data_IF_193114687739
#
_entry.id   IF_193114687739
#
_cell.length_a   1.000
_cell.length_b   1.000
_cell.length_c   1.000
_cell.angle_alpha   90.00
_cell.angle_beta   90.00
_cell.angle_gamma   90.00
#
_symmetry.space_group_name_H-M   'P 1'
#
loop_
_entity.id
_entity.type
_entity.pdbx_description
1 polymer ?
#
# COMPACT_ATOMS: atom_id res chain seq x y z
N UNK A 1 13.14 -32.91 -21.36
CA UNK A 1 13.99 -32.62 -22.57
C UNK A 1 13.52 -32.02 -23.52
N UNK A 2 12.20 -31.94 -24.11
CA UNK A 2 11.42 -31.11 -25.23
C UNK A 2 10.40 -30.05 -24.31
N UNK A 3 10.03 -30.84 -23.66
CA UNK A 3 8.64 -30.20 -22.38
C UNK A 3 9.97 -28.76 -22.06
N UNK A 4 11.23 -28.73 -21.48
CA UNK A 4 11.70 -27.73 -20.54
C UNK A 4 12.13 -27.16 -21.25
N UNK A 5 12.57 -27.29 -22.61
CA UNK A 5 13.39 -26.82 -23.99
C UNK A 5 12.16 -25.64 -23.91
N UNK A 6 10.55 -26.34 -24.76
CA UNK A 6 9.29 -25.24 -24.96
C UNK A 6 9.35 -24.62 -23.59
N UNK A 7 9.24 -25.21 -22.67
CA UNK A 7 9.01 -24.23 -21.34
C UNK A 7 9.93 -23.27 -21.19
N UNK A 8 11.23 -23.50 -21.49
CA UNK A 8 12.08 -22.23 -21.90
C UNK A 8 11.97 -21.20 -22.51
N UNK A 9 11.91 -21.59 -23.73
CA UNK A 9 11.52 -20.59 -24.61
C UNK A 9 10.15 -19.56 -24.48
N UNK A 10 8.79 -20.23 -24.16
CA UNK A 10 7.69 -19.90 -23.47
C UNK A 10 7.99 -18.53 -22.30
N UNK A 11 9.12 -19.34 -21.67
CA UNK A 11 9.37 -18.12 -20.69
C UNK A 11 10.24 -16.80 -21.23
N UNK A 12 10.78 -16.99 -22.31
CA UNK A 12 11.49 -15.86 -22.51
C UNK A 12 10.66 -15.41 -23.49
N UNK A 13 9.46 -15.55 -23.94
CA UNK A 13 8.16 -15.18 -24.68
C UNK A 13 7.09 -14.08 -23.80
N UNK A 14 6.92 -14.89 -22.27
CA UNK A 14 6.28 -13.87 -21.46
C UNK A 14 6.40 -12.94 -21.12
N UNK A 15 5.97 -12.18 -20.58
CA UNK A 15 6.34 -11.04 -19.67
C UNK A 15 5.31 -11.24 -17.95
N UNK A 16 6.89 -11.67 -17.13
CA UNK A 16 6.34 -12.03 -15.66
C UNK A 16 6.70 -10.65 -15.18
N UNK A 17 5.75 -10.38 -14.24
CA UNK A 17 4.98 -9.40 -13.55
C UNK A 17 4.93 -9.51 -12.11
N UNK A 18 5.27 -8.72 -11.41
CA UNK A 18 5.38 -8.82 -9.97
C UNK A 18 4.43 -7.79 -9.25
N UNK A 19 3.24 -7.51 -8.70
CA UNK A 19 2.58 -6.26 -8.14
C UNK A 19 2.30 -6.90 -6.64
N UNK A 20 2.89 -5.17 -6.52
CA UNK A 20 2.22 -4.84 -4.88
C UNK A 20 1.04 -4.24 -4.78
N UNK A 21 -0.18 -4.47 -4.83
CA UNK A 21 -1.12 -4.09 -4.38
C UNK A 21 -1.90 -3.32 -2.83
N UNK A 22 -1.06 -2.83 -2.62
CA UNK A 22 -1.07 -1.78 -1.20
C UNK A 22 -2.45 -0.89 -1.31
N UNK A 23 -2.63 -0.58 0.46
CA UNK A 23 -3.73 0.08 0.26
C UNK A 23 -3.45 1.63 -0.31
N UNK A 24 -2.39 2.24 -0.22
CA UNK A 24 -2.22 3.49 -0.51
C UNK A 24 -1.69 3.72 -1.87
N UNK A 25 -0.76 2.64 -2.35
CA UNK A 25 -0.22 2.62 -4.11
C UNK A 25 -0.17 1.53 -4.41
N UNK A 26 -0.37 1.75 -5.45
CA UNK A 26 0.10 -0.36 -6.39
C UNK A 26 1.41 0.41 -7.21
N UNK A 27 2.27 -0.68 -6.80
CA UNK A 27 3.55 -1.22 -7.46
C UNK A 27 3.42 -2.23 -8.42
N UNK A 28 3.83 -2.06 -9.58
CA UNK A 28 4.17 -2.91 -10.83
C UNK A 28 5.36 -2.50 -11.02
N UNK A 29 6.33 -4.53 -11.49
CA UNK A 29 7.73 -4.73 -11.32
C UNK A 29 7.67 -5.47 -12.91
N UNK A 30 8.48 -5.06 -13.82
CA UNK A 30 8.36 -6.16 -14.74
C UNK A 30 9.84 -6.78 -14.92
N UNK A 31 10.01 -7.85 -14.86
CA UNK A 31 11.63 -8.71 -15.36
C UNK A 31 12.39 -7.64 -16.04
N UNK A 32 13.53 -7.07 -15.91
CA UNK A 32 14.46 -6.74 -16.77
C UNK A 32 14.47 -5.45 -16.93
N UNK A 33 12.99 -4.56 -16.33
CA UNK A 33 12.72 -3.21 -16.36
C UNK A 33 12.74 -2.63 -14.81
N UNK A 34 12.77 -3.24 -13.73
CA UNK A 34 12.39 -3.02 -13.00
C UNK A 34 10.62 -2.52 -12.49
N UNK A 35 10.53 -1.12 -11.65
CA UNK A 35 9.21 -0.86 -11.09
C UNK A 35 8.84 -0.15 -12.16
N UNK A 36 7.89 -0.48 -13.49
CA UNK A 36 7.27 0.33 -14.22
C UNK A 36 5.70 1.29 -14.24
N UNK A 37 5.43 0.76 -12.42
CA UNK A 37 4.34 1.80 -12.27
C UNK A 37 4.30 1.63 -11.00
N UNK A 38 4.22 2.92 -10.52
CA UNK A 38 4.37 3.14 -8.57
C UNK A 38 2.99 4.58 -8.84
N UNK A 39 1.87 4.11 -8.64
CA UNK A 39 0.36 4.96 -8.88
C UNK A 39 -0.52 4.71 -7.59
N UNK A 40 -1.28 5.79 -6.72
CA UNK A 40 -1.80 5.59 -5.84
C UNK A 40 -3.17 4.92 -6.31
N UNK A 41 -3.17 4.00 -4.94
CA UNK A 41 -4.45 3.01 -5.31
C UNK A 41 -6.35 3.53 -5.13
N UNK A 42 -6.19 4.28 -6.03
CA UNK A 42 -7.34 5.37 -5.84
C UNK A 42 -7.89 5.29 -7.03
N UNK A 43 -9.36 5.36 -7.37
CA UNK A 43 -10.26 5.14 -8.93
C UNK A 43 -11.43 6.19 -8.21
N UNK A 44 -11.76 7.12 -9.57
CA UNK A 44 -12.31 8.15 -9.53
C UNK A 44 -13.88 7.13 -10.42
N UNK A 45 -15.26 7.27 -9.73
CA UNK A 45 -15.77 6.78 -10.26
C UNK A 45 -17.40 7.84 -10.62
N UNK A 46 -18.38 7.38 -11.63
CA UNK A 46 -19.28 8.35 -11.52
C UNK A 46 -20.74 8.02 -9.93
N UNK A 47 -20.91 8.96 -10.09
CA UNK A 47 -21.43 9.12 -8.42
C UNK A 47 -22.74 8.04 -8.36
N UNK A 48 -23.33 6.87 -9.15
CA UNK A 48 -23.85 5.86 -9.51
C UNK A 48 -23.38 4.68 -9.57
N UNK A 49 -22.12 4.67 -9.48
CA UNK A 49 -20.73 3.63 -9.03
C UNK A 49 -20.51 2.96 -10.22
N UNK A 50 -21.27 2.96 -11.92
CA UNK A 50 -20.99 1.93 -13.03
C UNK A 50 -20.59 2.56 -13.96
N UNK A 51 -19.39 3.41 -13.83
CA UNK A 51 -18.40 3.81 -14.75
C UNK A 51 -16.91 4.29 -13.88
N UNK A 52 -15.91 3.69 -14.52
CA UNK A 52 -14.24 4.06 -13.87
C UNK A 52 -14.18 5.12 -14.85
N UNK A 53 -13.75 6.76 -14.25
CA UNK A 53 -13.32 8.07 -15.39
C UNK A 53 -11.84 7.81 -14.69
N UNK A 54 -11.50 7.86 -13.73
CA UNK A 54 -10.17 7.89 -13.92
C UNK A 54 -9.75 6.91 -12.56
N UNK A 55 -8.13 6.37 -13.02
CA UNK A 55 -7.18 5.35 -11.89
C UNK A 55 -5.87 6.11 -11.53
N UNK A 56 -5.63 5.71 -10.69
CA UNK A 56 -4.64 6.67 -9.72
C UNK A 56 -4.28 7.53 -9.51
N UNK A 57 -2.77 8.11 -10.27
CA UNK A 57 -2.71 9.59 -10.47
C UNK A 57 -3.71 10.54 -10.49
N UNK A 58 -4.31 10.30 -12.03
CA UNK A 58 -4.94 11.53 -12.29
C UNK A 58 -6.68 11.08 -11.35
N UNK A 59 -6.94 9.97 -10.76
CA UNK A 59 -7.77 10.00 -9.84
C UNK A 59 -7.65 10.47 -8.26
N UNK A 60 -6.04 10.32 -8.01
CA UNK A 60 -5.65 11.35 -6.86
C UNK A 60 -6.25 12.64 -6.89
N UNK A 61 -5.83 13.34 -8.43
CA UNK A 61 -5.73 14.72 -8.16
C UNK A 61 -7.31 15.35 -8.21
N UNK A 62 -8.16 14.01 -8.56
CA UNK A 62 -10.11 14.66 -8.50
C UNK A 62 -10.51 14.31 -6.83
N UNK A 63 -9.65 14.20 -5.96
CA UNK A 63 -9.89 13.78 -4.48
C UNK A 63 -9.75 15.18 -3.98
N UNK A 64 -11.62 15.60 -3.32
CA UNK A 64 -11.99 16.63 -2.76
C UNK A 64 -12.56 17.75 -3.97
N UNK A 65 -11.97 17.49 -5.12
CA UNK A 65 -12.72 18.72 -6.10
C UNK A 65 -13.75 18.08 -6.93
N UNK A 66 -14.15 16.94 -6.74
CA UNK A 66 -15.48 16.36 -7.51
C UNK A 66 -16.56 17.22 -7.30
N UNK A 67 -17.16 17.40 -8.33
CA UNK A 67 -18.44 17.34 -8.44
C UNK A 67 -19.57 16.47 -8.06
N UNK A 68 -20.67 16.81 -7.00
CA UNK A 68 -21.67 15.77 -7.18
C UNK A 68 -22.01 14.46 -8.11
N UNK A 69 -21.70 14.36 -9.51
CA UNK A 69 -21.42 13.67 -10.18
C UNK A 69 -20.28 12.38 -10.17
N UNK A 70 -19.27 13.14 -9.62
CA UNK A 70 -17.69 12.34 -9.63
C UNK A 70 -17.67 11.80 -8.23
N UNK A 71 -17.18 10.84 -7.51
CA UNK A 71 -16.78 10.13 -6.22
C UNK A 71 -15.43 9.53 -6.65
N UNK A 72 -14.35 9.96 -5.69
CA UNK A 72 -13.44 9.28 -5.62
C UNK A 72 -13.27 8.40 -4.32
N UNK A 73 -12.86 6.63 -4.70
CA UNK A 73 -12.77 6.00 -3.18
C UNK A 73 -11.33 5.26 -3.62
N UNK A 74 -11.01 4.46 -2.53
CA UNK A 74 -9.82 3.46 -2.55
C UNK A 74 -10.64 2.09 -2.18
N UNK A 75 -10.20 1.53 -3.31
CA UNK A 75 -10.82 0.25 -3.58
C UNK A 75 -10.43 -0.71 -2.40
N UNK A 76 -8.89 -0.41 -1.83
CA UNK A 76 -8.30 -1.11 -1.32
C UNK A 76 -8.46 -0.53 0.27
N UNK A 77 -8.50 -1.10 1.40
CA UNK A 77 -8.74 -0.37 2.78
C UNK A 77 -7.99 -2.00 3.71
N UNK A 78 -7.23 -1.05 4.73
CA UNK A 78 -6.24 -2.24 5.37
C UNK A 78 -5.89 -3.57 5.04
N UNK A 79 -5.69 -3.31 3.72
CA UNK A 79 -4.60 -4.94 3.04
C UNK A 79 -5.53 -5.33 2.69
N UNK A 80 -6.91 -5.13 2.22
CA UNK A 80 -7.63 -6.29 1.56
C UNK A 80 -8.87 -5.54 0.82
N UNK A 81 -9.44 -5.95 -0.57
CA UNK A 81 -10.16 -5.58 -1.16
C UNK A 81 -11.75 -4.93 -0.17
N UNK A 82 -12.07 -4.07 -0.62
CA UNK A 82 -12.97 -3.06 -0.19
C UNK A 82 -14.29 -3.01 -0.76
N UNK A 83 -14.14 -3.12 -2.29
CA UNK A 83 -14.67 -3.11 -3.26
C UNK A 83 -13.86 -4.14 -4.66
N UNK A 84 -14.68 -4.54 -4.63
CA UNK A 84 -14.04 -6.03 -5.65
C UNK A 84 -13.98 -5.42 -6.92
N UNK A 85 -15.27 -4.89 -7.94
CA UNK A 85 -15.61 -4.72 -9.22
C UNK A 85 -14.31 -3.21 -9.08
N UNK A 86 -14.57 -2.50 -8.82
CA UNK A 86 -13.19 -1.27 -8.74
C UNK A 86 -11.78 -1.35 -8.38
N UNK A 87 -11.84 -2.67 -7.82
CA UNK A 87 -10.43 -3.30 -7.85
C UNK A 87 -10.17 -3.42 -8.78
N UNK A 88 -10.85 -4.98 -9.72
CA UNK A 88 -11.00 -5.29 -10.58
C UNK A 88 -9.87 -4.44 -11.88
N UNK A 89 -11.25 -3.54 -11.73
CA UNK A 89 -10.90 -2.50 -12.83
C UNK A 89 -9.90 -1.50 -12.61
N UNK A 90 -8.95 -1.38 -11.36
CA UNK A 90 -7.80 -1.10 -11.20
C UNK A 90 -7.08 -1.64 -11.60
N UNK A 91 -6.74 -3.49 -11.30
CA UNK A 91 -5.74 -3.96 -11.71
C UNK A 91 -6.06 -3.79 -12.74
N UNK A 92 -6.84 -4.15 -13.76
CA UNK A 92 -6.88 -3.68 -15.25
C UNK A 92 -6.11 -3.30 -15.68
N UNK A 93 -6.31 -1.91 -15.47
CA UNK A 93 -5.91 -0.60 -15.96
C UNK A 93 -4.52 -0.68 -15.74
N UNK A 94 -4.05 -1.06 -14.57
CA UNK A 94 -2.22 -0.77 -14.60
C UNK A 94 -1.76 -1.91 -15.00
N UNK A 95 -2.57 -3.51 -14.93
CA UNK A 95 -1.88 -4.00 -16.38
C UNK A 95 -1.84 -3.69 -17.53
N UNK A 96 -2.88 -3.56 -18.29
CA UNK A 96 -2.66 -3.04 -19.48
C UNK A 96 -1.60 -1.52 -19.93
N UNK A 97 -1.99 -0.78 -18.83
CA UNK A 97 -0.86 0.44 -18.68
C UNK A 97 0.44 0.07 -18.76
N UNK A 98 0.80 -1.24 -18.19
CA UNK A 98 2.32 -1.76 -18.12
C UNK A 98 2.88 -2.63 -19.52
N UNK A 99 1.66 -2.78 -19.78
CA UNK A 99 2.01 -4.23 -21.23
C UNK A 99 1.45 -3.23 -22.18
N UNK A 100 2.32 -3.16 -23.47
CA UNK A 100 2.68 -2.15 -24.43
C UNK A 100 1.55 -3.71 -25.13
N UNK A 101 0.71 -3.03 -26.38
CA UNK A 101 -0.14 -3.12 -26.87
C UNK A 101 -0.37 -4.62 -27.72
N UNK A 102 1.02 -5.80 -27.73
CA UNK A 102 0.94 -6.62 -28.13
C UNK A 102 1.88 -7.87 -27.48
N UNK A 103 0.94 -7.85 -26.46
CA UNK A 103 1.34 -9.45 -25.63
C UNK A 103 0.27 -10.25 -26.29
N UNK A 104 0.72 -11.29 -27.67
CA UNK A 104 0.30 -12.60 -27.65
C UNK A 104 0.36 -13.61 -26.89
N UNK A 105 1.35 -13.46 -25.82
CA UNK A 105 0.99 -14.70 -24.47
C UNK A 105 0.79 -13.66 -23.30
N UNK A 106 -0.60 -14.12 -22.92
CA UNK A 106 -0.78 -13.64 -21.14
C UNK A 106 0.47 -13.92 -20.49
N UNK A 107 0.66 -13.10 -19.85
CA UNK A 107 1.57 -12.77 -18.38
C UNK A 107 1.16 -13.60 -17.52
N UNK A 108 2.28 -14.03 -16.67
CA UNK A 108 1.79 -14.49 -15.50
C UNK A 108 2.07 -13.12 -14.19
N UNK A 109 1.41 -13.39 -13.36
CA UNK A 109 1.99 -12.28 -12.14
C UNK A 109 1.64 -12.93 -10.67
N UNK A 110 3.01 -12.13 -10.19
CA UNK A 110 2.99 -12.18 -8.58
C UNK A 110 2.37 -11.52 -8.18
N UNK A 111 1.34 -11.68 -6.88
CA UNK A 111 0.74 -10.55 -6.20
C UNK A 111 1.17 -10.71 -4.40
N UNK A 112 1.92 -9.42 -4.09
CA UNK A 112 1.81 -9.31 -2.65
C UNK A 112 0.41 -9.23 -1.93
N UNK A 113 0.66 -10.02 -0.88
CA UNK A 113 -0.54 -10.19 0.19
C UNK A 113 -0.39 -10.18 1.63
N UNK A 114 -1.31 -8.96 2.23
CA UNK A 114 -0.68 -9.44 3.62
C UNK A 114 -0.14 -10.60 4.39
N UNK A 115 0.36 -10.83 5.34
CA UNK A 115 0.12 -12.39 5.99
C UNK A 115 -0.88 -13.30 6.66
N UNK A 116 -1.71 -12.10 7.31
CA UNK A 116 -3.07 -12.73 8.12
C UNK A 116 -4.70 -12.34 6.80
N UNK A 117 -3.98 -12.56 5.88
CA UNK A 117 -5.36 -12.49 4.99
C UNK A 117 -6.32 -14.18 4.96
N UNK A 118 -7.49 -13.38 4.72
CA UNK A 118 -8.23 -14.85 4.86
C UNK A 118 -8.52 -15.61 3.48
N UNK A 119 -8.66 -16.31 3.71
CA UNK A 119 -8.80 -17.21 2.40
C UNK A 119 -10.07 -16.72 1.47
N UNK A 120 -10.89 -16.52 1.61
CA UNK A 120 -12.08 -15.67 0.93
C UNK A 120 -11.32 -14.37 -0.09
N UNK A 121 -10.66 -13.84 0.93
CA UNK A 121 -9.75 -12.55 0.35
C UNK A 121 -8.80 -12.84 -0.36
N UNK A 122 -7.72 -13.91 -0.07
CA UNK A 122 -6.73 -14.91 -0.85
C UNK A 122 -7.59 -14.95 -2.42
N UNK A 123 -8.84 -15.86 -2.65
CA UNK A 123 -9.26 -15.88 -3.79
C UNK A 123 -10.10 -14.51 -4.22
N UNK A 124 -10.41 -14.00 -3.67
CA UNK A 124 -11.30 -12.43 -4.32
C UNK A 124 -9.39 -11.64 -4.81
N UNK A 125 -8.62 -11.82 -4.63
CA UNK A 125 -7.40 -11.29 -4.66
C UNK A 125 -6.89 -11.96 -6.60
N UNK A 126 -6.97 -13.40 -6.68
CA UNK A 126 -6.65 -14.41 -7.59
C UNK A 126 -7.81 -14.17 -8.82
N UNK A 127 -8.92 -13.99 -8.57
CA UNK A 127 -10.21 -13.63 -9.13
C UNK A 127 -9.96 -12.50 -10.01
N UNK A 128 -9.90 -11.30 -9.14
CA UNK A 128 -9.60 -10.26 -9.88
C UNK A 128 -8.51 -9.70 -10.26
N UNK A 129 -7.66 -10.89 -10.45
CA UNK A 129 -6.19 -10.80 -11.15
C UNK A 129 -6.23 -11.92 -12.53
N UNK A 130 -7.16 -12.66 -12.33
CA UNK A 130 -7.64 -13.27 -13.55
C UNK A 130 -8.14 -12.64 -14.77
N UNK A 131 -9.32 -12.16 -14.31
CA UNK A 131 -10.38 -11.26 -14.70
C UNK A 131 -9.57 -10.01 -15.55
N UNK A 132 -9.05 -9.50 -14.97
CA UNK A 132 -7.97 -8.85 -15.78
C UNK A 132 -6.90 -8.90 -17.12
N UNK A 133 -7.12 -10.34 -17.13
CA UNK A 133 -6.61 -11.08 -18.54
C UNK A 133 -5.21 -11.77 -18.68
N UNK A 134 -4.15 -12.07 -17.28
CA UNK A 134 -3.17 -12.62 -16.79
C UNK A 134 -3.69 -14.30 -16.97
N UNK A 135 -2.76 -14.51 -17.01
CA UNK A 135 -2.71 -16.09 -17.42
C UNK A 135 -2.62 -17.55 -16.15
N UNK A 136 -1.88 -16.47 -15.26
CA UNK A 136 -1.45 -17.79 -13.98
C UNK A 136 -1.28 -16.60 -12.55
N UNK A 137 -1.86 -16.70 -11.70
CA UNK A 137 -1.55 -15.78 -10.98
C UNK A 137 -0.97 -16.28 -9.35
N UNK A 138 0.27 -16.26 -8.95
CA UNK A 138 0.49 -16.65 -7.69
C UNK A 138 0.65 -15.43 -6.76
N UNK A 139 0.25 -16.21 -5.54
CA UNK A 139 0.38 -15.00 -4.18
C UNK A 139 1.63 -15.33 -3.73
N UNK A 140 2.12 -14.00 -2.95
CA UNK A 140 3.14 -14.43 -1.90
C UNK A 140 3.25 -13.38 -1.12
N UNK A 141 3.50 -13.71 0.50
CA UNK A 141 3.47 -13.04 1.72
C UNK A 141 4.18 -11.55 1.63
N UNK A 142 3.79 -10.02 2.13
CA UNK A 142 4.42 -9.11 1.96
C UNK A 142 5.82 -8.87 2.65
N UNK A 143 5.85 -9.37 3.84
CA UNK A 143 7.32 -9.57 4.20
C UNK A 143 8.61 -10.32 3.47
N UNK A 144 7.80 -11.95 3.16
CA UNK A 144 8.85 -12.50 2.51
C UNK A 144 8.96 -11.64 1.41
N UNK A 145 8.36 -11.28 0.62
CA UNK A 145 8.60 -10.55 -1.09
C UNK A 145 9.74 -9.50 -0.16
N UNK A 146 9.63 -8.68 0.72
CA UNK A 146 9.89 -7.64 1.52
C UNK A 146 11.63 -8.03 1.31
N UNK A 147 11.70 -9.16 2.40
CA UNK A 147 13.01 -9.91 2.88
C UNK A 147 13.71 -10.58 1.74
N UNK A 148 13.07 -11.19 0.48
CA UNK A 148 13.73 -11.00 -0.44
C UNK A 148 14.60 -9.98 -1.33
N UNK A 149 13.88 -9.06 -1.42
CA UNK A 149 14.11 -7.94 -2.16
C UNK A 149 14.89 -6.96 -2.01
N UNK A 150 14.76 -6.94 -0.34
CA UNK A 150 15.88 -6.66 0.70
C UNK A 150 17.65 -7.30 0.60
N UNK A 151 17.66 -8.44 0.07
CA UNK A 151 18.64 -9.35 -0.11
C UNK A 151 18.73 -10.25 1.35
N UNK A 152 17.97 -10.44 2.19
CA UNK A 152 17.95 -10.93 3.35
C UNK A 152 18.12 -12.71 2.98
N UNK A 153 19.17 -13.28 3.67
CA UNK A 153 19.31 -14.59 3.14
C UNK A 153 18.21 -15.53 4.02
N UNK A 154 16.82 -15.69 3.81
CA UNK A 154 16.24 -16.07 4.27
C UNK A 154 15.51 -17.77 4.20
N UNK A 155 17.13 -18.33 3.56
CA UNK A 155 17.15 -19.96 2.66
C UNK A 155 17.99 -20.16 4.28
N UNK A 156 18.46 -19.71 5.16
CA UNK A 156 19.66 -19.43 6.36
C UNK A 156 18.56 -20.37 7.48
N UNK A 157 19.09 -20.96 8.38
CA UNK A 157 18.26 -21.73 9.41
C UNK A 157 19.13 -20.43 10.61
N UNK A 158 18.66 -19.06 10.46
CA UNK A 158 18.53 -18.19 11.14
C UNK A 158 17.34 -17.04 11.24
N UNK A 159 17.11 -16.36 12.44
CA UNK A 159 15.79 -15.70 12.59
C UNK A 159 16.23 -14.17 11.91
N UNK A 160 15.21 -14.05 10.93
CA UNK A 160 15.33 -12.55 10.31
C UNK A 160 13.59 -12.16 10.31
N UNK A 161 13.57 -10.99 11.05
CA UNK A 161 12.93 -10.08 11.87
C UNK A 161 12.41 -8.87 10.56
N UNK A 162 11.07 -9.18 9.79
CA UNK A 162 11.01 -8.08 8.68
C UNK A 162 9.60 -7.25 9.53
N UNK A 163 9.79 -5.75 9.40
CA UNK A 163 8.68 -4.96 9.50
C UNK A 163 8.43 -4.16 8.26
N UNK A 164 7.28 -4.56 7.77
CA UNK A 164 6.46 -4.07 6.65
C UNK A 164 5.54 -3.23 6.96
N UNK A 165 5.81 -1.68 7.16
CA UNK A 165 4.76 -0.36 7.17
C UNK A 165 4.17 0.21 6.14
N UNK A 166 2.76 -0.48 5.39
CA UNK A 166 2.18 -0.19 4.24
C UNK A 166 1.54 1.21 4.62
N UNK A 167 0.27 1.41 3.64
CA UNK A 167 -0.68 2.30 3.88
C UNK A 167 -1.15 1.84 5.30
N UNK A 168 -1.87 0.80 4.89
CA UNK A 168 -3.42 -0.11 5.80
C UNK A 168 -2.97 -0.88 6.68
N UNK A 169 -1.56 -1.50 6.31
CA UNK A 169 -1.27 -2.66 7.51
C UNK A 169 -0.05 -2.32 7.49
N UNK A 170 0.92 -2.96 9.08
CA UNK A 170 1.90 -3.03 9.06
C UNK A 170 2.07 -4.52 9.25
N UNK A 171 2.72 -5.36 9.04
CA UNK A 171 3.06 -6.74 8.57
C UNK A 171 4.50 -7.08 9.59
N UNK A 172 4.53 -7.73 10.45
CA UNK A 172 5.88 -8.00 11.24
C UNK A 172 5.83 -9.59 10.78
N UNK A 173 7.22 -10.01 10.77
CA UNK A 173 7.52 -11.54 10.10
C UNK A 173 8.87 -11.38 11.06
N UNK A 174 8.89 -12.88 11.22
CA UNK A 174 10.33 -13.89 12.18
C UNK A 174 10.34 -14.56 10.88
N UNK A 175 11.40 -14.86 9.60
CA UNK A 175 11.48 -15.54 8.57
C UNK A 175 12.69 -16.34 8.71
N UNK A 176 12.80 -17.66 8.76
CA UNK A 176 13.67 -18.55 8.68
C UNK A 176 13.53 -19.96 7.54
N UNK A 177 14.73 -20.91 7.19
CA UNK A 177 14.35 -21.45 6.17
C UNK A 177 13.36 -21.43 5.31
N UNK A 178 13.24 -20.56 4.84
CA UNK A 178 12.66 -19.65 3.45
C UNK A 178 10.91 -20.17 3.98
N UNK A 179 10.81 -19.62 5.36
CA UNK A 179 9.43 -19.78 6.00
C UNK A 179 9.35 -18.85 6.96
N UNK A 180 7.67 -18.28 6.83
CA UNK A 180 7.58 -17.50 8.29
C UNK A 180 7.30 -18.24 9.56
N UNK A 181 8.18 -18.05 10.86
CA UNK A 181 8.04 -18.88 11.35
C UNK A 181 7.18 -18.14 12.42
N UNK A 182 7.13 -17.03 12.29
CA UNK A 182 6.12 -16.08 13.25
C UNK A 182 5.73 -15.18 12.38
N UNK A 183 4.50 -14.62 12.27
CA UNK A 183 4.14 -13.38 11.30
C UNK A 183 2.59 -12.42 12.15
N UNK A 184 2.43 -11.54 12.45
CA UNK A 184 1.51 -10.83 12.90
C UNK A 184 1.04 -9.22 11.62
N UNK A 185 -0.18 -9.45 11.30
CA UNK A 185 -0.66 -8.15 10.52
C UNK A 185 -1.77 -7.55 11.80
N UNK A 186 -1.19 -6.20 11.44
CA UNK A 186 -1.99 -5.14 12.45
C UNK A 186 -2.40 -4.07 11.40
N UNK A 187 -3.96 -3.37 11.45
CA UNK A 187 -4.69 -2.86 10.49
C UNK A 187 -4.25 -1.27 11.02
N UNK A 188 -3.50 -1.06 10.91
CA UNK A 188 -2.65 0.14 11.34
C UNK A 188 -0.75 0.95 10.91
N UNK A 189 -0.94 1.40 9.91
CA UNK A 189 -0.15 2.03 9.19
C UNK A 189 0.39 3.61 8.65
N UNK A 190 0.36 3.80 7.43
CA UNK A 190 0.40 5.16 7.22
C UNK A 190 -1.15 5.79 7.40
N UNK A 191 -1.92 5.07 7.14
CA UNK A 191 -3.53 6.31 6.72
C UNK A 191 -4.03 6.25 8.23
N UNK A 192 -3.58 5.80 8.92
CA UNK A 192 -3.89 5.69 10.63
C UNK A 192 -3.27 7.30 11.11
N UNK A 193 -2.27 6.97 11.33
CA UNK A 193 -1.41 8.03 10.95
C UNK A 193 -1.97 9.45 10.04
N UNK A 194 -1.73 9.04 9.49
CA UNK A 194 -2.30 10.03 8.13
C UNK A 194 -3.76 11.25 8.97
N UNK A 195 -4.87 10.24 9.18
CA UNK A 195 -5.97 10.40 10.67
C UNK A 195 -5.11 11.03 12.00
N UNK A 196 -4.33 10.69 12.47
CA UNK A 196 -4.70 11.38 13.72
C UNK A 196 -3.25 12.95 13.26
N UNK A 197 -3.09 12.75 12.35
CA UNK A 197 -2.75 13.92 12.00
C UNK A 197 -3.70 14.84 11.65
N UNK A 198 -4.45 14.81 10.71
CA UNK A 198 -5.86 15.33 10.51
C UNK A 198 -6.41 15.89 12.27
N UNK A 199 -6.88 14.89 12.74
CA UNK A 199 -7.20 15.38 13.63
C UNK A 199 -6.94 15.79 15.02
N UNK A 200 -5.51 15.98 15.10
CA UNK A 200 -4.30 16.90 15.90
C UNK A 200 -4.66 18.49 15.23
N UNK A 201 -4.48 18.57 14.35
CA UNK A 201 -4.72 19.62 13.40
C UNK A 201 -5.75 19.83 13.47
N UNK A 202 -7.02 19.26 13.87
CA UNK A 202 -8.45 20.32 13.79
C UNK A 202 -8.64 20.20 15.34
N UNK A 203 -8.13 19.56 15.94
CA UNK A 203 -8.34 19.73 17.88
C UNK A 203 -7.75 20.67 17.96
N UNK A 204 -6.44 21.09 17.82
CA UNK A 204 -5.32 22.10 18.12
C UNK A 204 -5.20 23.39 17.38
N UNK A 205 -5.20 23.37 16.27
CA UNK A 205 -5.52 24.64 15.29
C UNK A 205 -6.90 25.21 14.88
N UNK A 206 -8.29 23.95 15.06
CA UNK A 206 -9.32 24.53 14.55
C UNK A 206 -9.50 24.55 13.21
N UNK A 207 -8.77 23.98 12.25
CA UNK A 207 -8.92 23.48 11.23
C UNK A 207 -9.28 21.88 10.46
N UNK A 208 -10.10 22.04 9.30
CA UNK A 208 -10.39 21.28 9.01
C UNK A 208 -10.00 21.02 7.92
N UNK A 209 -8.70 19.97 7.43
CA UNK A 209 -8.34 19.77 6.64
C UNK A 209 -8.75 18.27 5.92
N UNK A 210 -8.62 17.31 4.78
CA UNK A 210 -8.13 16.55 4.50
C UNK A 210 -7.35 15.46 4.17
N UNK A 211 -7.50 14.40 4.36
CA UNK A 211 -6.57 12.76 4.56
C UNK A 211 -5.32 13.19 3.53
N UNK A 212 -5.50 13.41 2.31
CA UNK A 212 -4.39 13.76 1.51
C UNK A 212 -3.52 15.29 1.96
N UNK A 213 -3.69 16.13 2.67
CA UNK A 213 -3.43 17.19 3.52
C UNK A 213 -2.19 16.75 4.16
N UNK A 214 -3.21 15.91 5.49
CA UNK A 214 -2.34 15.10 6.67
C UNK A 214 -1.11 13.85 5.87
N UNK A 215 -1.81 13.51 5.21
CA UNK A 215 -0.06 12.92 4.19
C UNK A 215 0.67 13.45 3.69
N UNK A 216 0.70 14.70 2.96
CA UNK A 216 1.00 15.81 2.49
C UNK A 216 1.96 16.03 3.68
N UNK A 217 1.41 16.82 4.87
CA UNK A 217 2.09 17.08 6.23
C UNK A 217 3.07 16.39 6.66
N UNK A 218 2.70 14.92 7.18
CA UNK A 218 3.33 13.47 7.20
C UNK A 218 4.70 13.71 6.52
N UNK A 219 4.49 13.37 5.12
CA UNK A 219 5.71 13.34 4.31
C UNK A 219 6.47 14.08 4.60
N UNK A 220 6.43 15.66 4.98
CA UNK A 220 7.11 16.63 4.74
C UNK A 220 7.69 16.71 6.26
N UNK A 221 7.00 16.33 7.37
CA UNK A 221 7.94 17.02 8.49
C UNK A 221 7.38 16.40 9.39
N UNK A 222 7.44 14.86 9.35
CA UNK A 222 7.05 13.74 9.88
C UNK A 222 8.30 12.89 10.17
N UNK A 223 8.23 12.83 11.61
CA UNK A 223 9.44 11.92 12.03
C UNK A 223 8.99 11.50 13.64
N UNK A 224 9.55 10.01 13.81
CA UNK A 224 9.02 9.39 14.93
C UNK A 224 9.86 10.01 16.24
N UNK A 225 11.26 10.53 15.84
CA UNK A 225 12.10 10.83 16.76
C UNK A 225 12.42 12.26 16.37
N UNK A 226 12.96 13.24 17.51
CA UNK A 226 13.30 14.35 17.46
C UNK A 226 14.52 14.81 16.48
N UNK A 227 14.37 15.58 15.36
CA UNK A 227 15.56 15.74 14.43
C UNK A 227 15.86 16.94 14.65
N UNK A 228 17.37 17.63 14.01
CA UNK A 228 18.12 18.58 14.82
C UNK A 228 17.55 19.90 14.05
N UNK A 229 16.76 19.73 12.37
CA UNK A 229 16.20 20.65 11.53
C UNK A 229 15.23 21.86 12.33
N UNK A 230 14.36 21.02 13.22
CA UNK A 230 13.35 21.49 13.58
C UNK A 230 12.60 22.31 12.50
N UNK A 231 11.83 21.37 11.23
CA UNK A 231 10.89 21.03 10.56
C UNK A 231 9.37 22.26 10.53
N UNK A 232 9.18 22.99 9.95
CA UNK A 232 7.61 23.51 9.56
C UNK A 232 7.74 23.34 8.47
N UNK A 233 6.05 23.65 8.50
CA UNK A 233 5.45 23.17 7.11
C UNK A 233 4.10 24.15 6.99
N UNK A 234 3.35 24.82 6.49
CA UNK A 234 2.30 25.29 6.11
C UNK A 234 0.94 24.35 5.42
N UNK A 235 -0.04 24.76 6.50
CA UNK A 235 -1.28 23.78 6.32
C UNK A 235 -2.58 24.87 6.17
N UNK A 236 -3.12 24.34 4.74
CA UNK A 236 -4.12 25.14 4.44
C UNK A 236 -5.91 24.07 4.59
N UNK A 237 -6.19 25.30 5.09
CA UNK A 237 -7.62 24.33 5.19
C UNK A 237 -8.83 25.20 5.65
N UNK A 238 -10.05 24.66 6.09
CA UNK A 238 -11.25 25.77 6.32
C UNK A 238 -11.56 25.77 8.18
N UNK A 239 -11.06 27.03 8.66
CA UNK A 239 -11.74 27.24 10.07
C UNK A 239 -12.93 27.19 10.50
N UNK A 240 -12.68 25.83 11.28
CA UNK A 240 -14.35 25.62 11.69
C UNK A 240 -15.16 26.35 12.84
N UNK A 241 -14.66 27.21 13.13
CA UNK A 241 -15.30 28.08 14.30
C UNK A 241 -15.69 29.73 12.77
N UNK A 242 -15.03 29.88 12.14
CA UNK A 242 -15.46 30.79 11.49
C UNK A 242 -15.91 30.86 9.57
N UNK A 243 -15.38 29.15 9.48
CA UNK A 243 -16.20 28.92 8.26
C UNK A 243 -15.57 29.26 7.05
N UNK A 244 -13.89 30.33 7.07
CA UNK A 244 -13.09 30.77 6.32
C UNK A 244 -12.00 30.08 5.81
N UNK A 245 -11.64 29.57 5.23
CA UNK A 245 -10.11 28.91 4.74
C UNK A 245 -9.26 30.05 4.89
N UNK A 246 -8.23 28.86 5.44
CA UNK A 246 -7.02 30.03 6.20
C UNK A 246 -5.81 29.17 6.25
N UNK A 247 -4.92 29.39 6.97
CA UNK A 247 -3.56 28.84 6.88
C UNK A 247 -3.03 28.58 8.49
N UNK A 248 -2.10 27.79 8.72
CA UNK A 248 -1.67 27.42 10.01
C UNK A 248 -0.23 26.90 9.72
N UNK A 249 0.97 27.89 10.44
CA UNK A 249 2.33 26.81 10.55
C UNK A 249 1.86 25.74 11.35
N UNK A 250 2.64 24.63 10.96
CA UNK A 250 2.57 23.47 12.22
C UNK A 250 4.23 23.41 12.20
N UNK A 251 4.60 22.72 13.26
CA UNK A 251 6.33 22.27 13.78
C UNK A 251 6.22 20.46 13.18
N UNK A 252 7.65 20.21 13.34
CA UNK A 252 7.60 18.44 13.49
C UNK A 252 7.23 18.22 14.47
N UNK A 253 7.33 19.04 15.80
CA UNK A 253 7.31 18.77 17.20
C UNK A 253 6.10 18.29 17.38
N UNK A 254 4.97 19.27 16.96
CA UNK A 254 3.39 19.06 16.77
C UNK A 254 2.70 17.74 16.25
N UNK A 255 3.63 17.16 14.54
CA UNK A 255 2.70 16.15 14.20
C UNK A 255 3.87 14.81 14.70
N UNK A 256 4.94 15.37 15.61
CA UNK A 256 5.49 14.04 16.23
C UNK A 256 4.44 13.57 17.64
N UNK A 257 3.80 14.87 17.97
CA UNK A 257 2.88 14.59 19.18
C UNK A 257 1.38 13.77 18.06
N UNK A 258 1.18 13.90 17.45
CA UNK A 258 -0.10 13.70 16.99
C UNK A 258 0.24 12.21 16.45
N UNK A 259 1.46 12.06 16.03
CA UNK A 259 1.68 10.46 15.32
C UNK A 259 2.16 9.61 16.39
N UNK A 260 2.25 10.32 17.51
CA UNK A 260 2.63 8.85 18.86
C UNK A 260 2.19 7.91 19.49
N UNK A 261 0.26 7.92 19.47
CA UNK A 261 -0.29 7.22 19.53
C UNK A 261 -0.19 5.76 18.55
N UNK A 262 -0.57 6.52 16.94
CA UNK A 262 -0.39 4.92 15.81
C UNK A 262 1.04 4.33 16.22
N UNK A 263 2.31 5.07 16.24
CA UNK A 263 3.75 4.68 16.10
C UNK A 263 3.48 3.77 17.70
N UNK A 264 3.27 3.73 19.22
CA UNK A 264 3.08 3.28 19.92
C UNK A 264 2.59 2.02 20.03
N UNK A 265 1.66 1.87 18.96
CA UNK A 265 0.78 0.87 18.65
C UNK A 265 1.83 -0.30 17.52
N UNK A 266 2.23 0.36 16.79
CA UNK A 266 3.25 -0.60 16.05
C UNK A 266 4.46 -1.18 16.57
N UNK A 267 4.98 -0.39 17.83
CA UNK A 267 5.84 -0.95 18.82
C UNK A 267 5.16 -2.08 19.46
N UNK A 268 3.98 -1.76 19.68
CA UNK A 268 3.55 -2.66 20.62
C UNK A 268 3.44 -4.17 19.85
N UNK A 269 2.69 -4.23 18.90
CA UNK A 269 3.24 -4.93 17.88
C UNK A 269 3.95 -6.29 17.90
N UNK A 270 5.28 -5.38 17.28
CA UNK A 270 6.84 -5.16 17.63
C UNK A 270 6.81 -6.29 18.70
N UNK A 271 7.08 -5.70 19.46
CA UNK A 271 7.36 -6.41 20.85
C UNK A 271 6.48 -7.37 21.27
N UNK A 272 5.22 -7.65 20.80
CA UNK A 272 4.47 -9.15 21.00
C UNK A 272 5.41 -10.04 19.89
N UNK A 273 5.53 -9.48 18.57
CA UNK A 273 6.07 -10.40 17.89
C UNK A 273 7.60 -11.08 18.31
N UNK A 274 8.77 -10.41 18.72
CA UNK A 274 9.84 -10.86 19.59
C UNK A 274 9.57 -11.71 20.79
N UNK A 275 8.32 -11.44 21.34
CA UNK A 275 7.87 -12.36 23.01
C UNK A 275 7.65 -13.98 22.19
N UNK A 276 6.60 -13.78 21.02
CA UNK A 276 6.52 -15.10 20.55
C UNK A 276 7.40 -16.08 19.94
N UNK A 277 8.68 -15.09 19.29
CA UNK A 277 9.41 -16.04 18.41
C UNK A 277 9.56 -16.86 19.10
N UNK A 278 10.25 -18.16 18.66
CA UNK A 278 10.87 -18.86 19.15
C UNK A 278 12.21 -18.61 19.36
N UNK A 279 12.60 -19.15 20.87
CA UNK A 279 14.13 -18.54 21.36
C UNK A 279 15.65 -19.07 20.54
N UNK A 280 15.11 -20.25 19.79
CA UNK A 280 16.39 -20.73 18.73
C UNK A 280 16.32 -19.86 17.72
N UNK A 281 15.19 -18.60 17.52
CA UNK A 281 15.43 -17.83 16.24
C UNK A 281 15.86 -16.57 16.83
#
# INVERSE_FOLDING_TARGET
MIKEKLNKLMSCLTTDIAMDLGTANTLVYIRDKGIVLNEPSVVAVSANGTKVEAVGLEAKRMFGRTNSELQTIRPMKDGVIADFNVTNHMITYFIKKTLKKNWFIKPRIVIGIPTCITQVEKKAVIESALMSGVRDVSLVEEPMAAAIGAGIPVHKAEGNMVIDIGGGTSDIAVISLSAIAYGESIRLAGDAIDEAIVRYIRLNHHLSIGIFEGERVKIAIGSAYPTIDRLTTEVKGLNIKTGVPTSVIVSEDEIRIAMQEPIANIITALMRALEKTPPEL
#
